data_IF_374146088663
#
_entry.id   IF_374146088663
#
_cell.length_a   1.000
_cell.length_b   1.000
_cell.length_c   1.000
_cell.angle_alpha   90.00
_cell.angle_beta   90.00
_cell.angle_gamma   90.00
#
_symmetry.space_group_name_H-M   'P 1'
#
loop_
_entity.id
_entity.type
_entity.pdbx_description
1 polymer ?
#
# COMPACT_ATOMS: atom_id res chain seq x y z
N UNK A 1 -14.73 5.89 5.52
CA UNK A 1 -15.57 6.05 4.82
C UNK A 1 -15.84 5.50 3.43
N UNK A 2 -17.14 4.57 3.52
CA UNK A 2 -18.01 3.98 2.71
C UNK A 2 -18.20 4.84 1.50
N UNK A 3 -17.57 4.31 0.34
CA UNK A 3 -18.26 5.04 -0.98
C UNK A 3 -17.74 6.26 -1.36
N UNK A 4 -16.55 6.53 -0.53
CA UNK A 4 -16.06 8.01 -0.44
C UNK A 4 -15.63 8.76 -1.94
N UNK A 5 -15.56 8.07 -2.90
CA UNK A 5 -15.32 8.17 -4.05
C UNK A 5 -16.61 7.18 -5.37
N UNK A 6 -17.84 7.97 -5.25
CA UNK A 6 -18.91 6.85 -5.95
C UNK A 6 -18.70 6.81 -7.45
N UNK A 7 -18.75 5.22 -7.68
CA UNK A 7 -18.40 5.09 -8.54
C UNK A 7 -17.10 5.20 -9.65
N UNK A 8 -16.08 4.86 -8.55
CA UNK A 8 -14.48 5.19 -8.59
C UNK A 8 -13.51 4.39 -9.37
N UNK A 9 -12.94 4.53 -10.18
CA UNK A 9 -12.60 3.38 -11.26
C UNK A 9 -10.96 4.23 -11.36
N UNK A 10 -10.22 3.35 -10.83
CA UNK A 10 -8.66 3.49 -10.94
C UNK A 10 -7.79 4.00 -12.04
N UNK A 11 -7.49 4.78 -11.65
CA UNK A 11 -6.82 6.02 -12.72
C UNK A 11 -5.29 4.80 -13.57
N UNK A 12 -4.84 4.49 -13.25
CA UNK A 12 -3.87 3.47 -13.15
C UNK A 12 -4.00 2.09 -12.96
N UNK A 13 -3.32 1.69 -14.13
CA UNK A 13 -3.45 -0.53 -14.20
C UNK A 13 -2.59 -0.81 -13.56
N UNK A 14 -2.58 -2.18 -13.45
CA UNK A 14 -1.73 -2.68 -12.83
C UNK A 14 -0.15 -3.08 -13.89
N UNK A 15 -0.44 -2.79 -15.24
CA UNK A 15 0.29 -3.33 -16.12
C UNK A 15 1.45 -1.69 -16.33
N UNK A 16 0.66 -0.58 -16.21
CA UNK A 16 1.14 0.85 -16.25
C UNK A 16 1.56 0.95 -15.25
N UNK A 17 1.34 0.48 -13.71
CA UNK A 17 2.02 0.69 -12.56
C UNK A 17 3.76 -0.49 -12.64
N UNK A 18 3.21 -1.35 -13.31
CA UNK A 18 4.38 -2.08 -13.18
C UNK A 18 5.55 -1.57 -14.53
N UNK A 19 4.98 -1.25 -15.55
CA UNK A 19 5.82 -0.36 -16.73
C UNK A 19 6.32 0.77 -15.69
N UNK A 20 5.63 1.56 -14.93
CA UNK A 20 6.28 2.73 -13.84
C UNK A 20 7.43 1.97 -13.52
N UNK A 21 7.30 0.85 -12.94
CA UNK A 21 8.47 -0.02 -12.14
C UNK A 21 9.35 -0.27 -12.49
N UNK A 22 9.67 -0.22 -13.86
CA UNK A 22 10.79 -0.23 -14.38
C UNK A 22 11.44 0.74 -14.89
N UNK A 23 11.48 1.34 -14.83
CA UNK A 23 12.09 3.10 -14.81
C UNK A 23 13.16 3.71 -13.65
N UNK A 24 13.84 3.87 -14.22
CA UNK A 24 15.39 4.21 -13.50
C UNK A 24 15.13 5.01 -12.17
N UNK A 25 14.43 6.30 -12.70
CA UNK A 25 13.99 7.81 -11.77
C UNK A 25 12.71 6.77 -10.94
N UNK A 26 11.91 6.04 -11.40
CA UNK A 26 10.48 6.13 -10.24
C UNK A 26 11.01 4.81 -8.91
N UNK A 27 11.04 4.85 -7.71
CA UNK A 27 10.80 4.46 -6.79
C UNK A 27 9.72 3.24 -6.48
N UNK A 28 10.36 1.96 -6.50
CA UNK A 28 9.50 0.45 -6.83
C UNK A 28 10.33 0.10 -5.95
N UNK A 29 9.29 -0.88 -5.52
CA UNK A 29 9.56 -2.36 -4.13
C UNK A 29 8.47 -3.13 -4.61
N UNK A 30 9.10 -4.30 -4.54
CA UNK A 30 8.32 -5.83 -4.40
C UNK A 30 8.59 -6.22 -3.18
N UNK A 31 7.45 -6.46 -3.05
CA UNK A 31 7.64 -7.27 -1.15
C UNK A 31 6.67 -8.92 -1.48
N UNK A 32 7.41 -9.95 -0.99
CA UNK A 32 7.08 -10.96 -0.80
C UNK A 32 6.82 -11.41 0.36
N UNK A 33 5.64 -12.38 0.69
CA UNK A 33 5.75 -13.41 2.09
C UNK A 33 5.29 -14.77 1.99
N UNK A 34 6.87 -15.25 2.19
CA UNK A 34 6.14 -16.95 2.27
C UNK A 34 5.50 -16.89 4.06
N UNK A 35 4.40 -17.35 3.61
CA UNK A 35 3.71 -17.21 5.26
C UNK A 35 3.31 -18.51 5.61
N UNK A 36 4.37 -19.41 5.05
CA UNK A 36 4.59 -20.72 5.37
C UNK A 36 5.79 -21.19 6.34
N UNK A 37 6.71 -19.93 5.53
CA UNK A 37 8.22 -20.02 6.65
C UNK A 37 8.27 -18.45 7.27
N UNK A 38 7.22 -17.93 7.55
CA UNK A 38 7.28 -16.22 7.81
C UNK A 38 8.35 -15.63 7.32
N UNK A 39 8.89 -15.78 6.16
CA UNK A 39 9.76 -15.43 5.52
C UNK A 39 9.32 -14.09 4.65
N UNK A 40 9.91 -13.23 5.14
CA UNK A 40 9.93 -11.89 4.20
C UNK A 40 10.90 -11.43 3.25
N UNK A 41 11.03 -11.24 1.83
CA UNK A 41 12.30 -10.93 0.86
C UNK A 41 11.45 -8.90 0.37
N UNK A 42 12.36 -8.11 0.33
CA UNK A 42 12.09 -6.97 -0.19
C UNK A 42 13.15 -6.94 -1.29
N UNK A 43 12.19 -6.61 -2.28
CA UNK A 43 13.23 -6.15 -3.86
C UNK A 43 12.81 -4.72 -4.25
N UNK A 44 13.95 -3.86 -4.45
CA UNK A 44 14.06 -2.85 -5.03
C UNK A 44 14.34 -2.81 -6.59
N UNK A 45 13.36 -1.39 -7.27
CA UNK A 45 13.69 -0.99 -8.48
C UNK A 45 15.12 -0.66 -8.82
N UNK A 46 15.01 -0.29 -10.10
CA UNK A 46 14.16 -0.50 -11.34
C UNK A 46 13.95 -2.02 -12.01
N UNK A 47 12.70 -2.73 -12.52
CA UNK A 47 12.53 -3.91 -12.67
C UNK A 47 12.97 -4.31 -13.97
N UNK A 48 13.37 -5.25 -14.78
CA UNK A 48 13.22 -5.76 -15.36
C UNK A 48 11.65 -6.13 -15.92
N UNK A 49 11.23 -5.89 -17.05
CA UNK A 49 10.00 -6.21 -17.40
C UNK A 49 9.77 -7.97 -17.17
N UNK A 50 10.62 -8.97 -17.38
CA UNK A 50 10.82 -9.83 -17.18
C UNK A 50 10.54 -10.65 -16.28
N UNK A 51 10.88 -9.87 -15.18
CA UNK A 51 10.83 -10.34 -13.49
C UNK A 51 9.14 -10.59 -13.19
N UNK A 52 8.11 -9.73 -13.55
CA UNK A 52 6.79 -10.26 -13.66
C UNK A 52 6.13 -11.00 -13.59
N UNK A 53 6.40 -11.67 -14.60
CA UNK A 53 6.07 -12.96 -14.92
C UNK A 53 6.47 -14.08 -14.37
N UNK A 54 7.61 -14.04 -13.19
CA UNK A 54 7.85 -14.80 -12.78
C UNK A 54 7.48 -14.82 -11.29
N UNK A 55 7.32 -14.17 -10.87
CA UNK A 55 6.55 -13.00 -9.45
C UNK A 55 5.65 -14.20 -9.18
N UNK A 56 5.40 -14.75 -7.92
CA UNK A 56 4.25 -16.06 -7.44
C UNK A 56 3.20 -15.42 -7.95
N UNK A 57 2.26 -16.31 -8.10
CA UNK A 57 0.43 -16.18 -8.65
C UNK A 57 -0.19 -15.45 -7.36
N UNK A 58 0.66 -15.48 -5.81
CA UNK A 58 -0.17 -14.60 -4.70
C UNK A 58 1.53 -14.49 -3.44
N UNK A 59 0.73 -13.65 -2.69
CA UNK A 59 1.55 -13.70 -0.99
C UNK A 59 2.59 -12.48 -1.43
N UNK A 60 2.77 -11.32 -2.95
CA UNK A 60 2.60 -9.93 -2.85
C UNK A 60 2.44 -9.07 -3.28
N UNK A 61 3.79 -7.70 -2.91
CA UNK A 61 2.63 -6.62 -3.02
C UNK A 61 3.95 -5.61 -4.20
N UNK A 62 3.06 -4.52 -5.02
CA UNK A 62 4.11 -4.08 -5.63
C UNK A 62 3.96 -3.00 -4.78
N UNK A 63 5.01 -1.82 -5.12
CA UNK A 63 4.53 -0.43 -4.39
C UNK A 63 5.42 0.48 -5.28
N UNK A 64 4.61 1.94 -5.56
CA UNK A 64 5.44 2.65 -7.02
C UNK A 64 4.93 3.93 -5.89
N UNK A 65 6.39 5.12 -5.71
CA UNK A 65 5.98 6.11 -4.76
C UNK A 65 6.29 7.21 -6.01
N UNK A 66 5.12 8.39 -5.29
CA UNK A 66 5.33 9.72 -6.48
C UNK A 66 4.59 9.19 -7.86
N UNK A 67 3.75 8.21 -7.99
CA UNK A 67 2.96 8.14 -9.31
C UNK A 67 2.49 9.44 -9.31
N UNK A 68 2.07 10.27 -8.96
CA UNK A 68 1.14 11.87 -9.02
C UNK A 68 2.24 12.38 -9.74
N UNK A 69 3.43 12.38 -10.04
CA UNK A 69 4.77 12.57 -10.90
C UNK A 69 4.98 12.73 -12.06
N UNK A 70 4.41 10.95 -12.62
CA UNK A 70 4.34 10.34 -13.75
C UNK A 70 2.70 10.47 -14.23
N UNK A 71 1.79 10.30 -13.70
CA UNK A 71 0.62 9.99 -14.20
C UNK A 71 -0.27 11.52 -13.73
N UNK A 72 -1.10 11.87 -15.06
CA UNK A 72 -1.53 12.96 -14.45
C UNK A 72 -3.01 13.11 -14.13
N UNK A 73 -3.61 11.76 -14.37
CA UNK A 73 -4.99 10.79 -13.65
C UNK A 73 -4.86 10.78 -11.93
N UNK A 74 -3.81 9.87 -11.79
CA UNK A 74 -3.30 10.04 -10.87
C UNK A 74 -2.80 11.19 -9.66
N UNK A 75 -2.26 12.21 -10.49
CA UNK A 75 -2.42 13.50 -10.16
C UNK A 75 -3.48 14.41 -9.63
N UNK A 76 -4.77 13.89 -10.46
CA UNK A 76 -6.04 14.76 -10.18
C UNK A 76 -6.40 14.06 -9.19
N UNK A 77 -6.63 12.92 -8.55
CA UNK A 77 -6.85 12.62 -7.08
C UNK A 77 -6.46 13.42 -5.83
N UNK A 78 -5.73 14.02 -6.16
CA UNK A 78 -4.90 15.36 -4.87
C UNK A 78 -5.90 16.71 -5.03
N UNK A 79 -6.50 16.70 -6.30
CA UNK A 79 -8.06 17.96 -6.18
C UNK A 79 -9.18 18.05 -5.19
N UNK A 80 -9.05 16.22 -4.68
CA UNK A 80 -10.03 15.62 -3.77
C UNK A 80 -9.40 16.16 -2.19
N UNK A 81 -8.31 16.50 -2.11
CA UNK A 81 -7.30 16.97 -0.92
C UNK A 81 -7.35 18.22 -0.94
N UNK A 82 -8.09 18.96 -1.69
CA UNK A 82 -7.02 20.82 -1.90
C UNK A 82 -7.87 21.36 -0.39
N UNK A 83 -8.23 20.75 0.35
CA UNK A 83 -8.42 21.15 1.85
C UNK A 83 -6.97 21.43 2.78
N UNK A 84 -6.20 20.09 2.55
CA UNK A 84 -5.15 20.49 3.06
C UNK A 84 -4.28 21.06 2.17
N UNK A 85 -2.84 22.12 2.51
CA UNK A 85 -1.97 22.99 1.77
C UNK A 85 -1.21 21.79 0.81
N UNK A 86 -0.94 22.13 -0.04
CA UNK A 86 -0.36 21.23 -0.81
C UNK A 86 1.32 21.06 -0.71
N UNK A 87 1.88 21.88 0.05
CA UNK A 87 3.51 21.70 0.99
C UNK A 87 3.03 20.83 2.07
N UNK A 88 2.48 20.12 2.07
CA UNK A 88 1.78 19.47 3.21
C UNK A 88 1.33 17.80 2.59
N UNK A 89 1.22 17.76 1.58
CA UNK A 89 0.86 16.52 0.67
C UNK A 89 2.08 16.15 0.26
N UNK A 90 2.78 14.60 0.53
CA UNK A 90 3.63 14.19 -0.11
C UNK A 90 3.82 13.65 -1.18
N UNK A 91 3.10 12.50 -1.62
CA UNK A 91 3.09 12.03 -2.92
C UNK A 91 1.30 11.21 -2.85
N UNK A 92 1.41 10.33 -4.06
CA UNK A 92 0.10 9.25 -4.07
C UNK A 92 1.46 8.52 -4.41
N UNK A 93 1.34 7.62 -3.45
CA UNK A 93 1.75 6.13 -3.48
C UNK A 93 1.08 5.09 -4.37
N UNK A 94 0.94 4.40 -5.16
CA UNK A 94 0.11 3.49 -5.70
C UNK A 94 0.69 2.19 -5.04
N UNK A 95 -0.51 0.94 -5.16
CA UNK A 95 0.31 -0.31 -4.50
C UNK A 95 -0.67 -1.39 -5.09
N UNK A 96 -0.35 -2.12 -5.79
CA UNK A 96 -0.53 -3.40 -6.15
C UNK A 96 -0.36 -4.72 -5.68
N UNK A 97 -1.29 -5.30 -5.54
CA UNK A 97 -1.00 -6.31 -4.57
C UNK A 97 -2.03 -7.64 -5.24
N UNK A 98 -1.02 -9.09 -5.22
CA UNK A 98 -2.11 -10.49 -5.74
C UNK A 98 -2.42 -10.77 -4.16
N UNK A 99 -3.64 -12.00 -4.68
CA UNK A 99 -3.91 -12.64 -3.67
C UNK A 99 -3.16 -12.78 -2.12
N UNK A 100 -3.44 -12.21 -1.29
CA UNK A 100 -2.53 -12.60 0.15
C UNK A 100 -1.60 -11.55 0.01
N UNK A 101 -1.56 -10.41 -1.02
CA UNK A 101 0.02 -10.00 -1.06
C UNK A 101 -0.21 -8.69 0.22
N UNK A 102 0.98 -8.25 0.74
CA UNK A 102 0.28 -7.30 2.34
C UNK A 102 2.20 -6.56 2.02
N UNK A 103 2.26 -5.76 2.71
CA UNK A 103 3.31 -4.92 3.47
C UNK A 103 3.80 -5.31 4.66
N UNK A 104 3.07 -5.85 5.32
CA UNK A 104 2.88 -6.58 6.99
C UNK A 104 1.99 -5.53 7.89
N UNK A 105 1.91 -5.77 8.88
CA UNK A 105 1.39 -4.97 10.05
C UNK A 105 2.78 -3.74 10.49
N UNK A 106 2.59 -2.61 10.39
CA UNK A 106 3.65 -1.46 10.39
C UNK A 106 2.62 -0.09 10.56
N UNK A 107 3.46 0.66 11.20
CA UNK A 107 3.01 2.23 11.56
C UNK A 107 3.70 2.94 10.72
N UNK A 108 3.06 4.15 10.00
CA UNK A 108 3.76 5.40 9.95
C UNK A 108 3.70 6.56 10.41
N UNK A 109 4.10 7.21 10.32
CA UNK A 109 4.53 8.66 10.91
C UNK A 109 3.84 10.41 10.85
N UNK A 110 3.03 9.79 9.72
CA UNK A 110 2.54 10.85 8.75
C UNK A 110 0.71 10.30 8.85
N UNK A 111 -0.21 11.54 8.44
CA UNK A 111 -1.32 11.02 8.15
C UNK A 111 -1.14 10.40 6.78
N UNK A 112 -2.36 9.06 6.38
CA UNK A 112 -2.41 8.32 5.49
C UNK A 112 -3.80 8.01 4.71
N UNK A 113 -4.31 8.64 3.74
CA UNK A 113 -5.51 8.78 3.06
C UNK A 113 -5.64 7.21 1.77
N UNK A 114 -6.02 5.85 2.37
CA UNK A 114 -6.02 4.47 1.68
C UNK A 114 -7.54 4.81 1.18
N UNK A 115 -7.43 5.06 -0.25
CA UNK A 115 -8.25 4.56 -1.38
C UNK A 115 -8.06 3.48 -2.22
N UNK A 116 -9.25 2.40 -1.74
CA UNK A 116 -9.20 1.69 -2.37
C UNK A 116 -9.52 1.58 -4.08
N UNK A 117 -8.59 1.41 -4.93
CA UNK A 117 -8.81 1.72 -6.06
C UNK A 117 -9.58 0.09 -7.03
N UNK A 118 -9.35 -0.69 -6.95
CA UNK A 118 -9.67 -1.87 -7.47
C UNK A 118 -9.65 -2.95 -6.54
N UNK A 119 -10.57 -4.31 -6.74
CA UNK A 119 -10.31 -5.55 -6.03
C UNK A 119 -10.71 -4.92 -4.37
N UNK A 120 -10.49 -5.87 -3.94
CA UNK A 120 -10.95 -5.88 -2.41
C UNK A 120 -9.70 -6.30 -1.20
N UNK A 121 -9.60 -5.08 -0.68
CA UNK A 121 -8.47 -5.49 0.59
C UNK A 121 -9.23 -5.24 2.00
N UNK A 122 -8.83 -6.25 2.73
CA UNK A 122 -8.81 -6.33 4.22
C UNK A 122 -8.05 -5.47 5.23
N UNK A 123 -8.51 -4.36 6.09
CA UNK A 123 -7.25 -3.46 6.59
C UNK A 123 -7.67 -3.96 8.21
N UNK A 124 -6.78 -4.18 8.77
CA UNK A 124 -7.16 -4.25 10.49
C UNK A 124 -6.02 -3.20 10.77
N UNK A 125 -6.77 -2.61 11.67
CA UNK A 125 -6.15 -1.62 12.78
C UNK A 125 -6.19 -1.70 14.45
N UNK A 126 -5.31 -1.70 14.82
CA UNK A 126 -5.20 -1.49 16.48
C UNK A 126 -5.08 -0.12 17.04
N UNK A 127 -6.23 0.46 17.03
CA UNK A 127 -6.63 1.74 17.79
C UNK A 127 -5.90 2.13 19.60
N UNK A 128 -5.54 0.81 19.83
CA UNK A 128 -4.62 1.22 21.18
C UNK A 128 -3.54 1.74 21.17
N UNK A 129 -3.70 3.14 22.06
CA UNK A 129 -2.61 3.96 21.94
C UNK A 129 -1.21 3.84 23.07
N UNK A 130 -1.51 2.48 23.41
CA UNK A 130 -0.12 2.08 24.33
C UNK A 130 0.02 0.90 23.51
N UNK A 131 0.12 0.15 22.43
CA UNK A 131 0.58 -1.02 21.68
C UNK A 131 1.23 -1.06 21.79
N UNK A 132 2.42 -2.18 22.05
CA UNK A 132 3.97 -2.25 21.71
C UNK A 132 4.35 -1.89 20.35
N UNK A 133 5.40 -0.74 20.22
CA UNK A 133 5.73 -0.57 18.73
C UNK A 133 7.41 -1.42 18.32
N UNK A 134 7.07 -2.30 19.11
CA UNK A 134 8.61 -2.74 18.47
C UNK A 134 8.57 -3.31 17.40
N UNK A 135 9.56 -3.22 16.49
CA UNK A 135 10.11 -3.81 15.26
C UNK A 135 10.86 -4.96 15.57
N UNK A 136 10.44 -6.14 14.22
CA UNK A 136 11.33 -6.86 14.18
C UNK A 136 13.03 -6.96 14.01
N UNK A 137 13.62 -7.33 13.94
CA UNK A 137 15.11 -7.03 13.80
C UNK A 137 15.38 -8.29 13.00
N UNK A 138 14.67 -8.93 12.24
CA UNK A 138 15.08 -10.16 10.92
C UNK A 138 14.66 -10.56 9.81
N UNK A 139 13.69 -8.84 10.01
CA UNK A 139 13.65 -8.60 8.26
C UNK A 139 14.08 -7.21 8.20
N UNK A 140 14.22 -6.69 6.59
CA UNK A 140 14.42 -5.35 6.55
C UNK A 140 13.23 -4.45 6.38
N UNK A 141 12.12 -5.32 6.17
CA UNK A 141 11.05 -4.14 6.65
C UNK A 141 10.63 -3.63 8.30
N UNK A 142 10.51 -2.48 8.23
CA UNK A 142 9.94 -2.37 9.95
C UNK A 142 8.49 -2.71 10.30
N UNK A 143 8.49 -4.14 10.46
CA UNK A 143 7.24 -5.10 10.42
C UNK A 143 7.20 -4.79 12.12
N UNK A 144 6.23 -4.88 12.82
CA UNK A 144 5.69 -4.82 13.76
C UNK A 144 5.81 -6.23 14.85
N UNK A 145 6.89 -6.26 15.85
CA UNK A 145 6.32 -7.64 16.18
C UNK A 145 5.62 -8.42 17.03
N UNK A 146 4.79 -7.06 17.47
CA UNK A 146 3.27 -7.16 17.96
C UNK A 146 2.04 -6.69 17.17
N UNK A 147 0.60 -7.27 17.01
CA UNK A 147 -0.10 -6.78 16.59
C UNK A 147 -1.14 -7.33 16.72
N UNK A 148 -2.44 -6.24 17.48
CA UNK A 148 -3.31 -7.19 18.08
C UNK A 148 -4.46 -6.25 17.35
N UNK A 149 -5.19 -6.61 16.35
CA UNK A 149 -5.95 -6.02 15.73
C UNK A 149 -7.44 -5.77 16.75
N UNK A 150 -7.73 -4.20 16.69
CA UNK A 150 -9.38 -3.94 17.10
C UNK A 150 -10.49 -3.73 16.40
N UNK A 151 -10.23 -3.45 15.25
CA UNK A 151 -11.00 -2.95 14.44
C UNK A 151 -10.37 -4.36 12.92
N UNK A 152 -10.99 -4.39 12.29
CA UNK A 152 -11.30 -5.46 10.73
C UNK A 152 -12.11 -4.91 10.24
N UNK A 153 -12.07 -4.61 8.61
CA UNK A 153 -12.61 -3.89 7.49
C UNK A 153 -12.32 -4.60 6.26
N UNK A 154 -13.27 -4.96 5.28
CA UNK A 154 -13.05 -4.84 3.85
C UNK A 154 -13.40 -3.45 2.63
N UNK A 155 -12.19 -3.01 2.01
CA UNK A 155 -12.66 -2.31 1.67
C UNK A 155 -12.39 -2.24 0.22
N UNK A 156 -13.64 -1.80 -0.68
CA UNK A 156 -13.99 -2.30 -2.13
C UNK A 156 -13.73 -0.87 -2.66
N UNK A 157 -13.99 -0.85 -3.85
CA UNK A 157 -13.80 0.17 -5.11
C UNK A 157 -14.31 2.13 -4.82
N UNK A 158 -13.56 2.54 -4.31
CA UNK A 158 -14.08 3.61 -4.03
C UNK A 158 -14.04 4.25 -2.48
N UNK A 159 -14.02 3.07 -1.43
CA UNK A 159 -13.85 3.23 -0.24
C UNK A 159 -13.06 3.79 -0.05
N UNK A 160 -12.84 4.28 1.47
CA UNK A 160 -11.59 5.39 2.05
C UNK A 160 -10.96 4.84 3.34
N UNK A 161 -10.01 4.56 3.96
CA UNK A 161 -9.53 4.26 5.27
C UNK A 161 -8.73 5.77 5.49
N UNK A 162 -9.21 6.71 6.34
CA UNK A 162 -8.02 7.06 6.96
C UNK A 162 -7.38 6.81 8.73
N UNK A 163 -6.01 6.82 8.40
CA UNK A 163 -4.61 6.66 9.42
C UNK A 163 -4.42 8.28 10.04
N UNK A 164 -4.19 8.38 11.39
CA UNK A 164 -3.91 9.36 11.78
C UNK A 164 -2.17 8.31 12.50
N UNK A 165 -0.93 9.45 12.01
CA UNK A 165 0.50 9.18 13.06
C UNK A 165 0.34 7.79 13.69
N UNK A 166 1.08 6.96 13.53
CA UNK A 166 1.03 5.96 14.74
C UNK A 166 0.25 5.44 15.21
N UNK A 167 -0.95 5.07 14.13
CA UNK A 167 -1.52 3.81 14.45
C UNK A 167 -1.45 2.99 13.44
N UNK A 168 -0.89 1.55 14.62
CA UNK A 168 -0.83 0.74 13.96
C UNK A 168 -1.79 0.02 13.02
N UNK A 169 -1.53 -0.66 11.67
CA UNK A 169 -2.46 -1.54 10.89
C UNK A 169 -1.67 -2.21 9.72
N UNK A 170 -2.64 -3.05 9.52
CA UNK A 170 -2.08 -4.36 8.18
C UNK A 170 -2.97 -3.98 7.41
N UNK A 171 -2.39 -4.37 6.14
CA UNK A 171 -3.29 -4.42 4.85
C UNK A 171 -3.07 -5.75 3.67
N UNK A 172 -3.89 -6.52 3.78
CA UNK A 172 -4.21 -7.91 2.67
C UNK A 172 -4.91 -7.62 1.87
N UNK A 173 -4.65 -8.21 0.77
CA UNK A 173 -5.43 -8.15 -0.50
C UNK A 173 -6.07 -9.71 -0.59
N UNK A 174 -7.29 -9.66 -0.61
CA UNK A 174 -8.31 -10.57 -0.73
C UNK A 174 -8.24 -11.35 -2.25
N UNK A 175 -8.36 -10.55 -2.92
CA UNK A 175 -8.40 -11.02 -4.68
C UNK A 175 -7.58 -9.95 -5.36
#
# INVERSE_FOLDING_TARGET
>A
VRNAFPGFVSPITPEDLAGLACEEAALARVVLHDRKRDRWELRNGPFAEESFPKLPKKDWTLLVQDVDKWDADVAALLEHFAFIPSWRIDDVMVSYAERGGTVGAHVDQYDVFLIQGMGRRRWQIDANPRAPKAFRDDVELRLLREFTPSHDWILEPGDMLYLPPGIAHYGVAED
#
